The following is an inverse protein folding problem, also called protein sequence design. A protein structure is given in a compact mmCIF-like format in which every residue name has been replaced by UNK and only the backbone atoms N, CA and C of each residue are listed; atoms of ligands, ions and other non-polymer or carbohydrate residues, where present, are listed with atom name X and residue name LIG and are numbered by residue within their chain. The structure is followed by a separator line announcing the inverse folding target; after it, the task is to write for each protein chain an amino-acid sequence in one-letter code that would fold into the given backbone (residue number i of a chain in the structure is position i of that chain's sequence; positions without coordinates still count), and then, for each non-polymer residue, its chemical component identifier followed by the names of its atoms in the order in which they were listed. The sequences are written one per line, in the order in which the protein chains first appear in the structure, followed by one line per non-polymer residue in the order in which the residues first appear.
data_IF_983546120803
#
_entry.id   IF_983546120803
#
_cell.length_a   1.000
_cell.length_b   1.000
_cell.length_c   1.000
_cell.angle_alpha   90.00
_cell.angle_beta   90.00
_cell.angle_gamma   90.00
#
_symmetry.space_group_name_H-M   'P 1'
#
loop_
_entity.id
_entity.type
_entity.pdbx_description
1 polymer ?
#
# COMPACT_ATOMS: atom_id res chain seq x y z
N UNK A 1 -12.50 69.70 -33.78
CA UNK A 1 -11.43 70.45 -34.62
C UNK A 1 -10.10 69.74 -35.53
N UNK A 2 -10.44 70.14 -36.68
CA UNK A 2 -9.28 69.44 -37.48
C UNK A 2 -8.30 71.13 -37.87
N UNK A 3 -6.75 70.34 -37.80
CA UNK A 3 -6.04 71.71 -37.88
C UNK A 3 -6.07 71.67 -39.70
N UNK A 4 -5.29 73.01 -39.95
CA UNK A 4 -4.48 73.63 -41.23
C UNK A 4 -5.15 73.20 -42.75
N UNK A 5 -5.73 74.44 -42.65
CA UNK A 5 -5.54 74.90 -44.11
C UNK A 5 -5.34 76.25 -43.63
N UNK A 6 -4.14 76.77 -43.37
CA UNK A 6 -3.94 78.38 -44.22
C UNK A 6 -3.67 78.40 -45.86
N UNK A 7 -5.06 79.10 -46.01
CA UNK A 7 -5.42 80.06 -46.99
C UNK A 7 -4.18 80.36 -47.92
N UNK A 8 -3.05 79.67 -48.46
CA UNK A 8 -2.40 80.41 -49.12
C UNK A 8 -2.72 80.34 -50.71
N UNK A 9 -3.35 80.78 -51.43
CA UNK A 9 -4.27 80.95 -52.45
C UNK A 9 -3.16 81.83 -53.60
N UNK A 10 -2.39 81.40 -53.89
CA UNK A 10 -1.73 81.84 -55.05
C UNK A 10 -2.45 82.61 -56.47
N UNK A 11 -2.48 83.62 -56.13
CA UNK A 11 -3.24 84.38 -57.35
C UNK A 11 -2.27 83.86 -58.80
N UNK A 12 -2.68 83.10 -59.42
CA UNK A 12 -2.59 82.69 -60.81
C UNK A 12 -2.43 83.76 -61.23
N UNK A 13 -1.33 84.45 -62.05
CA UNK A 13 -1.14 85.73 -63.01
C UNK A 13 -1.89 85.07 -64.39
N UNK A 14 -2.71 85.57 -64.91
CA UNK A 14 -3.21 85.27 -66.43
C UNK A 14 -2.19 85.27 -67.68
N UNK A 15 -1.88 84.15 -67.94
CA UNK A 15 -1.03 84.29 -69.51
C UNK A 15 -1.81 84.35 -70.19
N UNK A 16 -1.13 84.91 -71.54
CA UNK A 16 -2.04 85.71 -72.87
C UNK A 16 -2.97 84.48 -73.10
N UNK A 17 -4.18 84.57 -73.93
CA UNK A 17 -5.03 83.71 -74.47
C UNK A 17 -4.65 82.57 -75.92
N UNK A 18 -3.41 81.82 -75.70
CA UNK A 18 -2.89 81.09 -76.33
C UNK A 18 -2.12 79.86 -75.80
N UNK A 19 -2.37 80.05 -74.55
CA UNK A 19 -1.66 78.32 -73.68
C UNK A 19 -2.40 77.47 -73.57
N UNK A 20 -2.50 76.59 -74.05
CA UNK A 20 -3.70 74.89 -73.81
C UNK A 20 -2.80 74.36 -72.31
N UNK A 21 -3.52 74.36 -71.39
CA UNK A 21 -3.31 73.80 -70.17
C UNK A 21 -3.38 72.16 -70.09
N UNK A 22 -2.46 71.37 -70.17
CA UNK A 22 -2.50 70.00 -69.71
C UNK A 22 -2.61 69.92 -67.96
N UNK A 23 -3.60 69.52 -68.09
CA UNK A 23 -4.09 68.85 -66.00
C UNK A 23 -3.93 67.51 -66.18
N UNK A 24 -3.12 67.06 -65.65
CA UNK A 24 -2.69 65.87 -65.37
C UNK A 24 -3.16 65.40 -63.66
N UNK A 25 -3.96 64.09 -63.37
CA UNK A 25 -4.69 64.03 -62.12
C UNK A 25 -3.81 62.49 -61.59
N UNK A 26 -3.41 62.29 -60.88
CA UNK A 26 -2.44 61.20 -60.65
C UNK A 26 -3.07 60.25 -58.93
N UNK A 27 -4.30 59.72 -58.88
CA UNK A 27 -4.70 59.20 -57.73
C UNK A 27 -4.20 57.68 -57.77
N UNK A 28 -3.63 57.22 -56.71
CA UNK A 28 -2.67 56.14 -55.93
C UNK A 28 -3.56 55.86 -54.43
N UNK A 29 -4.14 54.47 -54.98
CA UNK A 29 -4.64 54.28 -53.21
C UNK A 29 -3.73 53.05 -53.10
N UNK A 30 -3.20 53.31 -51.62
CA UNK A 30 -2.17 51.74 -51.18
C UNK A 30 -3.20 51.61 -50.09
N UNK A 31 -3.29 50.44 -50.14
CA UNK A 31 -4.35 49.71 -49.17
C UNK A 31 -2.54 49.02 -48.67
N UNK A 32 -2.25 49.33 -47.23
CA UNK A 32 -1.59 48.64 -45.88
C UNK A 32 -2.28 48.40 -45.19
N UNK A 33 -2.03 46.66 -45.19
CA UNK A 33 -2.72 45.83 -44.07
C UNK A 33 -1.70 45.98 -42.90
N UNK A 34 -2.55 45.85 -41.98
CA UNK A 34 -1.59 45.78 -40.58
C UNK A 34 -1.26 44.69 -39.97
N UNK A 35 -0.13 44.83 -39.19
CA UNK A 35 0.81 43.56 -39.00
C UNK A 35 0.23 42.94 -38.16
N UNK A 36 -0.05 41.76 -38.14
CA UNK A 36 -0.78 41.01 -37.12
C UNK A 36 0.20 39.95 -36.45
N UNK A 37 0.27 39.95 -35.15
CA UNK A 37 1.44 39.21 -34.57
C UNK A 37 0.07 37.79 -34.02
N UNK A 38 -0.15 36.62 -34.40
CA UNK A 38 -0.96 35.73 -33.22
C UNK A 38 -0.15 35.04 -32.43
N UNK A 39 -0.21 34.70 -30.59
CA UNK A 39 0.31 34.22 -30.21
C UNK A 39 -0.96 32.99 -29.66
N UNK A 40 -0.29 31.93 -30.26
CA UNK A 40 -1.28 30.98 -29.50
C UNK A 40 0.08 30.09 -28.24
N UNK A 41 -0.51 30.65 -27.01
CA UNK A 41 -0.63 30.20 -25.57
C UNK A 41 -1.47 28.98 -25.64
N UNK A 42 -0.76 27.61 -25.94
CA UNK A 42 -1.01 26.41 -25.76
C UNK A 42 -1.28 26.05 -24.20
N UNK A 43 -2.13 25.86 -23.55
CA UNK A 43 -2.25 25.51 -21.98
C UNK A 43 -1.35 24.52 -21.51
N UNK A 44 -0.32 24.89 -20.93
CA UNK A 44 0.78 24.29 -20.29
C UNK A 44 0.25 23.31 -19.19
N UNK A 45 0.50 22.23 -19.07
CA UNK A 45 0.63 21.45 -17.77
C UNK A 45 0.44 21.79 -16.40
N UNK A 46 0.16 21.41 -15.15
CA UNK A 46 -0.03 22.31 -14.19
C UNK A 46 1.16 22.29 -13.83
N UNK A 47 1.31 23.89 -13.45
CA UNK A 47 3.22 24.36 -12.47
C UNK A 47 2.55 24.56 -11.10
N UNK A 48 3.70 23.75 -10.44
CA UNK A 48 4.12 24.01 -9.44
C UNK A 48 4.21 25.60 -8.54
N UNK A 49 3.13 25.56 -7.82
CA UNK A 49 2.89 26.67 -6.77
C UNK A 49 4.04 27.28 -5.74
N UNK A 50 3.87 25.97 -4.98
CA UNK A 50 4.92 26.01 -3.95
C UNK A 50 5.33 24.17 -3.62
N UNK A 51 6.95 24.58 -2.89
CA UNK A 51 6.87 23.64 -2.46
C UNK A 51 7.36 23.66 -0.88
N UNK A 52 7.15 22.71 0.10
CA UNK A 52 7.58 22.81 1.28
C UNK A 52 8.52 21.77 2.04
N UNK A 53 9.32 21.30 2.27
CA UNK A 53 9.84 19.94 2.56
C UNK A 53 10.54 20.05 4.37
N UNK A 54 9.93 19.10 4.97
CA UNK A 54 10.58 19.06 5.99
C UNK A 54 11.43 17.71 6.82
N UNK A 55 12.54 17.80 7.10
CA UNK A 55 13.45 16.41 7.12
C UNK A 55 14.39 16.89 8.80
N UNK A 56 13.77 15.68 9.14
CA UNK A 56 14.03 15.16 10.87
C UNK A 56 14.95 14.17 10.62
N UNK A 57 16.62 14.29 10.94
CA UNK A 57 17.53 13.62 11.34
C UNK A 57 17.78 13.04 12.54
N UNK A 58 17.62 11.75 12.76
CA UNK A 58 18.02 11.33 14.28
C UNK A 58 19.45 11.51 14.81
N UNK A 59 20.21 12.47 14.39
CA UNK A 59 21.56 12.64 15.21
C UNK A 59 21.56 14.44 15.51
N UNK A 60 22.45 14.41 16.70
CA UNK A 60 22.75 16.01 17.04
C UNK A 60 23.64 16.22 15.70
N UNK A 61 23.41 17.02 15.05
CA UNK A 61 24.61 17.70 14.16
C UNK A 61 24.69 18.99 14.47
N UNK A 62 26.02 19.37 13.96
CA UNK A 62 26.57 20.79 13.76
C UNK A 62 25.76 22.04 12.72
N UNK A 63 25.62 23.29 13.21
CA UNK A 63 25.03 23.98 12.53
C UNK A 63 25.80 23.97 10.81
N UNK A 64 26.71 23.32 10.46
CA UNK A 64 27.69 23.48 9.24
C UNK A 64 26.41 22.47 8.93
N UNK A 65 26.59 21.21 9.19
CA UNK A 65 26.47 20.20 8.96
C UNK A 65 24.77 20.08 8.62
N UNK A 66 24.00 21.08 9.17
CA UNK A 66 22.11 21.58 8.94
C UNK A 66 22.45 21.93 6.98
N UNK A 67 23.19 23.14 7.73
CA UNK A 67 23.34 24.25 6.13
C UNK A 67 23.24 23.54 5.12
N UNK A 68 24.57 22.38 5.13
CA UNK A 68 24.99 21.14 3.67
C UNK A 68 23.52 21.05 3.29
N UNK A 69 23.10 19.97 4.60
CA UNK A 69 22.02 19.23 4.12
C UNK A 69 20.50 19.78 3.80
N UNK A 70 20.72 20.85 4.18
CA UNK A 70 20.19 22.17 3.90
C UNK A 70 19.75 22.34 2.02
N UNK A 71 21.21 22.85 1.54
CA UNK A 71 21.58 22.75 0.34
C UNK A 71 21.47 21.66 -0.59
N UNK A 72 21.67 20.32 -0.08
CA UNK A 72 21.72 19.51 -0.60
C UNK A 72 20.00 19.03 -1.06
N UNK A 73 19.12 18.94 -0.01
CA UNK A 73 17.57 19.17 0.02
C UNK A 73 17.29 19.81 -1.27
N UNK A 74 17.74 21.36 -1.27
CA UNK A 74 17.22 22.35 -1.83
C UNK A 74 17.58 22.12 -4.00
N UNK A 75 18.77 21.46 -3.97
CA UNK A 75 19.60 21.21 -5.19
C UNK A 75 18.76 20.08 -5.65
N UNK A 76 18.27 19.04 -4.95
CA UNK A 76 17.56 17.88 -5.35
C UNK A 76 15.90 18.29 -5.27
N UNK A 77 15.17 18.65 -4.68
CA UNK A 77 14.13 19.71 -4.56
C UNK A 77 13.66 20.33 -6.04
N UNK A 78 14.93 20.72 -6.30
CA UNK A 78 14.46 22.32 -7.49
C UNK A 78 14.02 23.35 -7.09
N UNK A 79 14.45 23.44 -5.26
CA UNK A 79 13.62 24.97 -4.64
C UNK A 79 13.86 25.99 -5.37
N UNK A 80 12.71 26.72 -5.40
CA UNK A 80 12.52 28.39 -6.00
C UNK A 80 12.50 29.49 -5.15
N UNK A 81 13.44 30.08 -4.42
CA UNK A 81 13.11 31.04 -3.40
C UNK A 81 11.98 31.97 -3.46
N UNK A 82 11.81 32.51 -4.68
CA UNK A 82 11.57 33.52 -5.53
C UNK A 82 10.06 32.45 -5.27
N UNK A 83 9.41 31.42 -5.80
CA UNK A 83 8.13 30.59 -5.43
C UNK A 83 7.49 30.66 -4.04
N UNK A 84 8.45 30.73 -2.99
CA UNK A 84 8.36 30.92 -1.96
C UNK A 84 8.56 29.27 -1.33
N UNK A 85 8.82 28.79 -1.61
CA UNK A 85 9.53 27.19 -1.63
C UNK A 85 10.01 27.37 -0.05
N UNK A 86 10.19 26.47 0.95
CA UNK A 86 11.09 26.62 2.44
C UNK A 86 11.30 24.98 2.83
N UNK A 87 12.02 25.08 3.01
CA UNK A 87 12.68 23.77 4.03
C UNK A 87 13.07 23.92 4.94
N UNK A 88 12.72 23.05 6.18
CA UNK A 88 13.35 22.53 7.64
C UNK A 88 13.56 21.56 8.01
N UNK A 89 14.99 21.95 8.21
CA UNK A 89 15.78 20.78 8.92
C UNK A 89 15.64 20.55 10.12
N UNK A 90 15.85 19.36 11.12
CA UNK A 90 15.26 19.38 12.16
C UNK A 90 16.55 18.29 12.61
N UNK A 91 17.32 18.45 13.10
CA UNK A 91 18.21 17.44 13.83
C UNK A 91 18.26 17.27 15.73
N UNK A 92 17.72 16.00 15.84
CA UNK A 92 17.64 15.67 17.45
C UNK A 92 17.74 13.99 17.32
N UNK A 93 18.07 13.73 18.63
CA UNK A 93 18.42 11.90 18.63
C UNK A 93 16.80 11.30 18.49
N UNK A 94 16.41 10.56 17.31
CA UNK A 94 14.94 9.53 17.78
C UNK A 94 15.07 9.24 19.60
N UNK A 95 13.89 9.17 19.91
CA UNK A 95 13.92 8.26 21.08
C UNK A 95 13.60 6.61 20.51
N UNK A 96 14.64 6.02 20.64
CA UNK A 96 14.61 4.03 20.58
C UNK A 96 14.00 3.97 21.93
N UNK A 97 12.27 3.12 22.01
CA UNK A 97 12.48 2.65 23.06
C UNK A 97 13.46 1.14 23.14
N UNK A 98 13.96 0.82 23.98
CA UNK A 98 14.99 -0.46 24.23
C UNK A 98 13.92 -1.30 24.04
N UNK A 99 14.04 -2.43 23.45
CA UNK A 99 13.46 -3.72 23.65
C UNK A 99 13.35 -4.09 25.43
N UNK A 100 11.77 -3.94 25.94
CA UNK A 100 11.89 -4.37 27.31
C UNK A 100 12.13 -5.82 27.36
N UNK A 101 13.34 -6.17 27.80
CA UNK A 101 13.18 -7.44 27.60
C UNK A 101 12.14 -8.24 28.73
N UNK A 102 11.34 -8.46 27.90
CA UNK A 102 9.64 -9.19 28.29
C UNK A 102 10.45 -10.26 29.03
N UNK A 103 10.85 -10.67 30.30
CA UNK A 103 11.42 -11.84 30.83
C UNK A 103 10.27 -12.93 30.35
N UNK A 104 10.76 -13.89 29.45
CA UNK A 104 10.46 -14.91 28.78
C UNK A 104 10.40 -15.94 29.91
N UNK A 105 8.80 -15.49 30.68
CA UNK A 105 8.73 -16.36 31.83
C UNK A 105 8.97 -17.89 30.89
N UNK A 106 9.67 -18.41 31.30
CA UNK A 106 10.70 -19.72 31.05
C UNK A 106 9.91 -20.80 31.52
N UNK A 107 8.29 -21.16 31.08
CA UNK A 107 7.58 -21.90 31.82
C UNK A 107 8.13 -22.67 32.11
N UNK A 108 8.92 -23.59 33.43
CA UNK A 108 9.37 -24.66 33.72
C UNK A 108 8.75 -25.39 33.94
N UNK A 109 8.54 -26.03 32.89
CA UNK A 109 7.66 -27.67 32.67
C UNK A 109 8.41 -28.64 33.59
N UNK A 110 7.10 -28.94 34.62
CA UNK A 110 7.84 -29.48 35.94
C UNK A 110 8.17 -31.28 35.31
N UNK A 111 8.92 -31.68 34.49
CA UNK A 111 9.59 -32.59 34.25
C UNK A 111 9.50 -34.22 35.11
N UNK A 112 9.67 -33.54 36.14
CA UNK A 112 9.32 -34.51 37.27
C UNK A 112 7.93 -35.13 37.43
N UNK A 113 6.99 -34.33 37.01
CA UNK A 113 5.78 -34.94 36.94
C UNK A 113 5.57 -35.69 35.88
N UNK A 114 6.02 -35.23 34.68
CA UNK A 114 6.42 -36.16 33.34
C UNK A 114 6.51 -37.24 33.61
N UNK A 115 8.07 -37.54 34.16
CA UNK A 115 8.52 -38.56 34.37
C UNK A 115 7.42 -39.63 35.47
N UNK A 116 7.23 -39.10 36.30
CA UNK A 116 6.17 -39.72 37.26
C UNK A 116 5.04 -40.28 36.54
N UNK A 117 4.45 -39.12 36.01
CA UNK A 117 2.91 -40.15 35.12
C UNK A 117 3.86 -41.31 33.94
N UNK A 118 4.50 -40.70 33.61
CA UNK A 118 5.59 -41.92 32.66
C UNK A 118 5.81 -43.06 32.99
N UNK A 119 5.96 -42.80 33.89
CA UNK A 119 6.39 -44.46 34.97
C UNK A 119 5.15 -45.02 35.67
N UNK A 120 4.50 -44.70 36.55
CA UNK A 120 2.90 -44.90 36.38
C UNK A 120 2.25 -45.73 35.29
N UNK A 121 2.24 -45.03 34.26
CA UNK A 121 1.69 -45.63 33.18
C UNK A 121 2.60 -46.97 32.57
N UNK A 122 3.61 -46.70 32.47
CA UNK A 122 4.47 -47.49 32.31
C UNK A 122 4.45 -49.51 33.04
N UNK A 123 3.90 -48.39 34.16
CA UNK A 123 3.80 -49.96 35.31
C UNK A 123 2.48 -50.95 35.14
N UNK A 124 1.82 -49.56 34.73
CA UNK A 124 0.08 -50.43 34.67
C UNK A 124 -0.07 -51.02 33.43
N UNK A 125 0.07 -50.55 32.67
CA UNK A 125 0.21 -51.24 31.27
C UNK A 125 1.05 -52.76 30.89
N UNK A 126 2.57 -52.22 31.53
CA UNK A 126 3.37 -53.49 31.76
C UNK A 126 2.58 -54.51 32.71
N UNK A 127 2.22 -54.18 33.96
CA UNK A 127 1.10 -54.59 34.95
C UNK A 127 -0.09 -56.02 34.06
N UNK A 128 -0.94 -54.87 33.29
CA UNK A 128 -1.98 -55.54 32.62
C UNK A 128 -1.46 -56.30 31.08
N UNK A 129 -0.19 -55.73 30.36
CA UNK A 129 0.41 -57.27 29.68
C UNK A 129 0.60 -58.26 29.87
N UNK A 130 1.42 -58.24 31.46
CA UNK A 130 1.94 -59.61 31.81
C UNK A 130 0.48 -60.51 32.43
N UNK A 131 -0.11 -59.88 32.93
CA UNK A 131 -1.88 -60.60 33.30
C UNK A 131 -2.32 -60.85 32.33
N UNK A 132 -2.33 -60.31 31.00
CA UNK A 132 -3.06 -60.47 29.58
C UNK A 132 -1.95 -61.77 29.44
N UNK A 133 -0.83 -62.00 29.34
CA UNK A 133 -0.14 -63.01 29.12
C UNK A 133 -0.19 -64.12 30.09
N UNK A 134 -0.25 -64.29 31.40
CA UNK A 134 -0.61 -65.22 31.98
C UNK A 134 -2.00 -65.79 31.76
N UNK A 135 -3.15 -65.38 31.44
CA UNK A 135 -4.47 -65.47 31.19
C UNK A 135 -4.29 -66.76 29.40
N UNK A 136 -3.39 -65.82 28.82
CA UNK A 136 -3.30 -66.75 27.82
C UNK A 136 -2.14 -68.22 27.90
N UNK A 137 -1.35 -68.19 28.89
CA UNK A 137 -0.96 -69.42 28.92
C UNK A 137 -1.78 -70.41 29.98
N UNK A 138 -2.35 -69.82 30.64
CA UNK A 138 -3.99 -70.75 31.56
C UNK A 138 -4.75 -71.40 30.21
N UNK A 139 -5.28 -70.02 29.40
CA UNK A 139 -5.72 -71.13 28.02
C UNK A 139 -5.24 -72.06 26.83
N UNK A 140 -4.10 -72.05 26.81
CA UNK A 140 -3.46 -73.01 26.26
C UNK A 140 -3.32 -73.94 26.42
N UNK A 141 -3.61 -74.51 28.07
CA UNK A 141 -3.96 -76.20 28.31
C UNK A 141 -5.75 -76.28 28.47
N UNK A 142 -6.32 -75.52 28.26
CA UNK A 142 -7.82 -75.72 27.92
C UNK A 142 -8.02 -76.24 26.48
N UNK A 143 -7.47 -75.81 25.63
CA UNK A 143 -7.36 -75.80 23.92
C UNK A 143 -8.21 -76.81 23.59
N UNK A 144 -8.24 -78.36 24.17
CA UNK A 144 -8.64 -79.31 23.53
C UNK A 144 -10.09 -79.88 24.17
N UNK A 145 -11.06 -78.66 23.76
CA UNK A 145 -12.83 -79.31 23.91
C UNK A 145 -13.68 -78.40 23.50
N UNK A 146 -13.30 -77.33 22.25
CA UNK A 146 -14.38 -76.56 21.53
C UNK A 146 -13.26 -75.75 20.39
N UNK A 147 -12.78 -76.74 19.39
CA UNK A 147 -12.44 -76.05 18.42
C UNK A 147 -13.87 -76.13 17.25
N UNK A 148 -14.37 -75.09 16.87
CA UNK A 148 -16.06 -75.10 15.86
C UNK A 148 -16.98 -74.40 16.57
N UNK A 149 -16.76 -72.94 16.23
CA UNK A 149 -17.13 -72.21 14.62
C UNK A 149 -16.90 -71.19 14.48
N UNK A 150 -15.95 -70.56 13.16
CA UNK A 150 -15.55 -69.66 12.49
C UNK A 150 -15.71 -68.24 13.16
N UNK A 151 -14.84 -67.03 13.44
CA UNK A 151 -14.05 -66.47 12.78
C UNK A 151 -14.79 -66.05 11.46
N UNK A 152 -14.98 -64.89 11.58
CA UNK A 152 -15.22 -63.61 10.62
C UNK A 152 -15.45 -62.17 11.33
N UNK A 153 -14.04 -61.65 11.75
CA UNK A 153 -13.60 -60.92 10.68
C UNK A 153 -14.44 -59.30 10.69
N UNK A 154 -13.60 -58.40 11.00
CA UNK A 154 -13.79 -56.71 10.62
C UNK A 154 -15.43 -55.99 10.19
N UNK A 155 -15.70 -55.20 11.36
CA UNK A 155 -16.88 -54.16 10.58
C UNK A 155 -17.44 -54.03 12.12
N UNK A 156 -16.39 -52.93 13.01
CA UNK A 156 -16.97 -52.04 13.93
C UNK A 156 -16.48 -50.62 13.32
N UNK A 157 -16.64 -49.96 12.28
CA UNK A 157 -16.76 -49.36 12.43
C UNK A 157 -17.99 -48.38 13.32
N UNK A 158 -17.09 -47.60 14.13
CA UNK A 158 -18.14 -46.73 15.12
C UNK A 158 -18.70 -45.96 13.99
N UNK A 159 -20.00 -46.11 14.15
CA UNK A 159 -20.89 -45.52 12.99
C UNK A 159 -20.92 -44.07 13.56
N UNK A 160 -20.23 -43.10 13.38
CA UNK A 160 -20.67 -41.62 13.77
C UNK A 160 -22.11 -41.60 13.99
N UNK A 161 -22.79 -40.61 14.73
CA UNK A 161 -24.37 -40.30 14.79
C UNK A 161 -24.25 -39.87 13.41
N UNK A 162 -25.22 -39.54 12.60
CA UNK A 162 -25.62 -38.57 11.47
C UNK A 162 -25.52 -37.26 11.88
N UNK A 163 -25.32 -36.66 12.72
CA UNK A 163 -25.10 -35.55 13.10
C UNK A 163 -23.98 -35.19 13.77
N UNK A 164 -22.89 -35.90 14.27
CA UNK A 164 -21.64 -35.86 14.45
C UNK A 164 -20.45 -35.87 13.43
N UNK A 165 -21.17 -36.44 11.95
CA UNK A 165 -20.16 -36.85 10.65
C UNK A 165 -21.42 -35.09 9.79
N UNK A 166 -21.83 -34.92 10.18
CA UNK A 166 -22.67 -33.44 9.57
C UNK A 166 -21.76 -32.11 10.36
N UNK A 167 -21.62 -32.34 11.70
CA UNK A 167 -20.60 -31.49 12.10
C UNK A 167 -18.93 -31.22 11.94
N UNK A 168 -18.32 -32.51 11.61
CA UNK A 168 -17.25 -32.77 10.92
C UNK A 168 -16.84 -32.13 9.61
N UNK A 169 -17.72 -32.52 8.62
CA UNK A 169 -17.97 -32.13 7.54
C UNK A 169 -17.99 -30.12 7.03
N UNK A 170 -19.30 -30.01 7.99
CA UNK A 170 -18.92 -28.15 8.22
C UNK A 170 -18.01 -27.54 8.73
N UNK A 171 -17.16 -28.13 10.10
CA UNK A 171 -15.79 -27.69 10.54
C UNK A 171 -14.88 -27.98 9.03
N UNK A 172 -14.58 -28.90 8.49
CA UNK A 172 -13.95 -29.18 7.41
C UNK A 172 -13.73 -28.24 6.45
N UNK A 173 -14.82 -27.96 6.13
CA UNK A 173 -15.61 -26.99 5.23
C UNK A 173 -15.01 -25.76 5.49
N UNK A 174 -15.49 -25.48 6.55
CA UNK A 174 -14.80 -23.85 7.10
C UNK A 174 -13.38 -23.43 7.16
N UNK A 175 -12.61 -25.00 7.91
CA UNK A 175 -11.78 -25.07 7.91
C UNK A 175 -10.24 -24.84 6.07
N UNK A 176 -10.78 -25.33 5.34
CA UNK A 176 -10.60 -25.14 3.76
C UNK A 176 -11.36 -24.47 3.41
N UNK A 177 -12.39 -23.39 3.22
CA UNK A 177 -12.37 -22.26 3.00
C UNK A 177 -11.67 -20.94 3.69
N UNK A 178 -11.15 -21.33 4.89
CA UNK A 178 -10.11 -20.53 5.49
C UNK A 178 -8.66 -20.44 4.82
N UNK A 179 -8.33 -21.52 4.57
CA UNK A 179 -7.00 -21.76 3.92
C UNK A 179 -7.26 -21.61 2.38
N UNK A 180 -8.38 -21.56 1.60
CA UNK A 180 -8.21 -21.49 -0.01
C UNK A 180 -8.25 -19.77 0.29
N UNK A 181 -9.00 -19.33 0.68
CA UNK A 181 -9.70 -18.11 0.44
C UNK A 181 -9.29 -16.68 2.67
N UNK A 182 -8.58 -16.92 2.82
CA UNK A 182 -8.01 -16.05 3.69
C UNK A 182 -8.91 -14.45 3.64
N UNK A 183 -8.74 -13.75 2.73
CA UNK A 183 -9.29 -12.54 2.52
C UNK A 183 -11.04 -12.55 2.81
N UNK A 184 -11.46 -13.79 2.44
CA UNK A 184 -13.52 -13.33 2.67
C UNK A 184 -13.59 -13.78 3.62
N UNK A 185 -12.60 -14.53 4.32
CA UNK A 185 -13.50 -14.95 6.19
C UNK A 185 -12.68 -13.51 6.73
N UNK A 186 -11.96 -13.07 6.61
CA UNK A 186 -11.58 -11.96 7.62
C UNK A 186 -12.31 -10.54 6.93
N UNK A 187 -12.90 -10.71 5.59
CA UNK A 187 -13.94 -9.45 5.67
C UNK A 187 -14.81 -9.95 6.42
N UNK A 188 -15.57 -11.00 6.85
CA UNK A 188 -16.76 -11.82 7.36
C UNK A 188 -17.23 -11.43 9.12
N UNK A 189 -15.61 -12.17 9.30
CA UNK A 189 -15.19 -11.66 10.79
C UNK A 189 -14.98 -10.06 10.79
N UNK A 190 -14.36 -9.06 9.57
CA UNK A 190 -14.80 -7.85 9.91
C UNK A 190 -16.27 -7.13 10.20
N UNK A 191 -16.91 -7.34 9.46
CA UNK A 191 -18.44 -7.25 9.35
C UNK A 191 -18.61 -7.49 10.65
N UNK A 192 -18.75 -8.77 11.07
CA UNK A 192 -19.37 -9.06 12.33
C UNK A 192 -19.01 -8.51 13.42
N UNK A 193 -17.92 -8.13 13.78
CA UNK A 193 -17.07 -7.22 14.42
C UNK A 193 -17.21 -5.94 14.58
N UNK A 194 -17.58 -4.70 13.40
CA UNK A 194 -18.43 -3.92 12.97
C UNK A 194 -19.88 -3.18 13.45
N UNK A 195 -20.33 -4.47 13.91
CA UNK A 195 -22.18 -4.85 13.99
C UNK A 195 -22.10 -4.80 15.13
N UNK A 196 -21.31 -4.92 16.50
CA UNK A 196 -21.31 -4.85 17.22
C UNK A 196 -20.77 -3.35 17.90
#
# INVERSE_FOLDING_TARGET
GIPGTDTNITQYRMAAPNQQSTYEKNERIVNAEINKIEEHHLKQGPTIDRISVSVVIGQKLSAAEIAQIENSVAATVGTVPERGDRIAVLSREFFIEEPVDIPSEKVSFPWKWALLVGVISLSLFGGLYYLARRRKQERISSVDLLVGDTMEQTAAVEELSPEEQKRRERQEFIEQLAKENPGNVVALLRTWMAED
#
